data_IF_229144461632
#
_entry.id   IF_229144461632
#
_cell.length_a   1.000
_cell.length_b   1.000
_cell.length_c   1.000
_cell.angle_alpha   90.00
_cell.angle_beta   90.00
_cell.angle_gamma   90.00
#
_symmetry.space_group_name_H-M   'P 1'
#
loop_
_entity.id
_entity.type
_entity.pdbx_description
1 polymer ?
#
# COMPACT_ATOMS: atom_id res chain seq x y z
N UNK A 1 -6.96 -28.41 -16.11
CA UNK A 1 -6.55 -28.34 -14.99
C UNK A 1 -7.28 -26.99 -14.27
N UNK A 2 -7.57 -26.91 -13.45
CA UNK A 2 -7.76 -25.82 -12.58
C UNK A 2 -6.17 -25.13 -12.44
N UNK A 3 -6.08 -23.81 -13.07
CA UNK A 3 -5.14 -23.47 -12.11
C UNK A 3 -4.98 -23.11 -11.12
N UNK A 4 -3.46 -23.30 -9.87
CA UNK A 4 -3.85 -22.75 -8.40
C UNK A 4 -3.75 -21.39 -8.33
N UNK A 5 -5.18 -21.10 -7.86
CA UNK A 5 -4.99 -19.68 -7.45
C UNK A 5 -3.74 -19.51 -6.72
N UNK A 6 -3.26 -18.17 -6.69
CA UNK A 6 -2.23 -17.82 -6.04
C UNK A 6 -2.25 -17.44 -4.82
N UNK A 7 -1.59 -18.24 -3.29
CA UNK A 7 -2.34 -17.98 -2.31
C UNK A 7 -1.27 -16.94 -1.86
N UNK A 8 -2.08 -15.66 -1.25
CA UNK A 8 -1.81 -14.47 -0.75
C UNK A 8 -2.13 -14.36 0.82
N UNK A 9 -0.73 -14.23 1.85
CA UNK A 9 -1.19 -13.84 3.14
C UNK A 9 -1.19 -12.38 3.48
N UNK A 10 -2.18 -11.77 4.78
CA UNK A 10 -2.01 -10.74 4.47
C UNK A 10 -2.09 -10.49 6.24
N UNK A 11 -1.55 -9.68 6.91
CA UNK A 11 -1.48 -9.39 8.46
C UNK A 11 -1.97 -8.08 8.66
N UNK A 12 -2.99 -8.31 9.89
CA UNK A 12 -3.68 -7.36 10.24
C UNK A 12 -3.61 -7.06 11.86
N UNK A 13 -3.69 -5.27 11.90
CA UNK A 13 -3.56 -4.95 13.16
C UNK A 13 -4.78 -4.20 13.95
N UNK A 14 -5.84 -4.27 12.64
CA UNK A 14 -7.15 -3.86 13.00
C UNK A 14 -8.08 -4.32 11.83
N UNK A 15 -9.14 -4.35 12.13
CA UNK A 15 -10.21 -5.22 11.14
C UNK A 15 -10.88 -4.32 9.81
N UNK A 16 -10.56 -3.09 10.38
CA UNK A 16 -10.76 -1.98 8.91
C UNK A 16 -9.68 -2.46 8.09
N UNK A 17 -8.54 -2.28 8.61
CA UNK A 17 -7.36 -2.63 7.40
C UNK A 17 -7.35 -4.14 7.00
N UNK A 18 -8.13 -5.20 7.26
CA UNK A 18 -8.58 -6.07 6.66
C UNK A 18 -9.19 -6.23 5.61
N UNK A 19 -10.44 -5.55 6.04
CA UNK A 19 -11.74 -4.95 5.31
C UNK A 19 -10.97 -4.61 3.75
N UNK A 20 -10.43 -3.72 3.82
CA UNK A 20 -10.07 -2.86 2.81
C UNK A 20 -8.61 -3.67 2.01
N UNK A 21 -7.86 -4.09 2.62
CA UNK A 21 -7.07 -5.44 2.10
C UNK A 21 -8.25 -6.09 1.10
N UNK A 22 -9.08 -6.83 1.39
CA UNK A 22 -9.80 -7.78 0.96
C UNK A 22 -10.46 -7.15 -0.92
N UNK A 23 -11.62 -5.73 -0.09
CA UNK A 23 -12.27 -5.10 -1.58
C UNK A 23 -10.97 -4.54 -2.56
N UNK A 24 -10.17 -4.34 -1.70
CA UNK A 24 -8.77 -4.13 -3.44
C UNK A 24 -8.43 -5.54 -3.69
N UNK A 25 -7.94 -6.45 -3.07
CA UNK A 25 -8.14 -7.75 -3.69
C UNK A 25 -9.29 -8.54 -4.84
N UNK A 26 -10.23 -8.22 -4.16
CA UNK A 26 -11.48 -8.62 -5.18
C UNK A 26 -11.30 -7.65 -6.11
N UNK A 27 -11.28 -6.36 -6.28
CA UNK A 27 -10.95 -5.90 -7.58
C UNK A 27 -9.87 -5.64 -8.10
N UNK A 28 -8.69 -5.88 -8.23
CA UNK A 28 -7.24 -5.62 -8.98
C UNK A 28 -6.33 -7.35 -9.18
N UNK A 29 -7.09 -8.32 -8.06
CA UNK A 29 -6.63 -9.27 -8.11
C UNK A 29 -7.64 -10.77 -7.86
N UNK A 30 -8.53 -10.63 -8.32
CA UNK A 30 -10.04 -11.53 -8.04
C UNK A 30 -9.43 -13.02 -8.22
N UNK A 31 -8.55 -13.06 -8.53
CA UNK A 31 -7.32 -14.25 -8.98
C UNK A 31 -7.18 -15.38 -7.63
N UNK A 32 -6.76 -14.49 -6.85
CA UNK A 32 -5.97 -14.62 -5.45
C UNK A 32 -6.58 -15.22 -4.84
N UNK A 33 -6.27 -16.64 -3.78
CA UNK A 33 -6.81 -16.97 -2.58
C UNK A 33 -6.06 -15.57 -1.62
N UNK A 34 -6.93 -15.08 -0.68
CA UNK A 34 -6.65 -14.30 0.03
C UNK A 34 -6.65 -15.31 1.60
N UNK A 35 -5.57 -15.41 2.70
CA UNK A 35 -5.29 -15.62 3.94
C UNK A 35 -5.46 -14.53 4.42
N UNK A 36 -6.02 -14.05 5.83
CA UNK A 36 -5.79 -13.16 6.68
C UNK A 36 -5.26 -13.45 8.13
N UNK A 37 -4.82 -12.97 8.17
CA UNK A 37 -4.12 -13.10 10.22
C UNK A 37 -4.20 -12.39 10.61
N UNK A 38 -4.79 -12.05 11.91
CA UNK A 38 -4.87 -10.69 12.49
C UNK A 38 -4.53 -11.21 14.19
N UNK A 39 -3.77 -9.94 14.50
CA UNK A 39 -3.21 -9.97 15.57
C UNK A 39 -3.71 -8.07 16.13
N UNK A 40 -4.87 -8.38 17.18
CA UNK A 40 -5.53 -6.71 17.00
C UNK A 40 -4.51 -6.47 18.65
N UNK A 41 -3.84 -6.79 18.81
CA UNK A 41 -2.59 -6.12 20.06
C UNK A 41 -1.69 -5.25 19.62
N UNK A 42 -1.25 -5.86 18.16
CA UNK A 42 -0.10 -5.21 17.14
C UNK A 42 0.32 -3.61 17.44
N UNK A 43 -1.08 -3.06 17.45
CA UNK A 43 -0.89 -1.28 17.38
C UNK A 43 -0.75 -0.75 19.28
N UNK A 44 -1.75 -1.19 20.08
CA UNK A 44 -1.82 -1.02 20.73
C UNK A 44 -0.78 -1.49 22.24
N UNK A 45 0.09 -2.76 21.60
CA UNK A 45 1.16 -3.08 22.48
C UNK A 45 2.20 -2.34 22.17
N UNK A 46 2.67 -1.56 20.72
CA UNK A 46 3.66 -0.65 20.30
C UNK A 46 3.29 0.56 20.76
N UNK A 47 2.03 0.90 21.36
CA UNK A 47 1.77 2.22 22.03
C UNK A 47 2.19 2.23 23.27
N UNK A 48 2.10 1.73 24.07
CA UNK A 48 1.55 1.46 25.17
C UNK A 48 3.21 1.26 25.82
N UNK A 49 4.64 0.60 24.43
CA UNK A 49 5.81 0.79 24.80
C UNK A 49 6.56 1.44 24.10
N UNK A 50 5.51 2.62 23.65
CA UNK A 50 6.34 3.86 23.41
C UNK A 50 7.10 3.98 21.87
N UNK A 51 6.44 2.63 21.20
CA UNK A 51 7.18 2.48 19.93
C UNK A 51 7.19 1.15 19.81
N UNK A 52 8.24 0.78 18.73
CA UNK A 52 8.25 -1.09 18.29
C UNK A 52 9.75 -1.67 18.99
N UNK A 53 9.38 -2.48 20.06
CA UNK A 53 10.42 -3.00 20.51
C UNK A 53 10.51 -4.29 19.54
N UNK A 54 12.39 -4.99 20.52
CA UNK A 54 12.41 -5.74 19.68
C UNK A 54 11.56 -6.55 19.98
N UNK A 55 10.87 -7.27 21.19
CA UNK A 55 9.70 -8.41 21.71
C UNK A 55 8.59 -7.76 20.01
N UNK A 56 8.19 -6.78 20.05
CA UNK A 56 7.62 -6.86 19.17
C UNK A 56 7.87 -6.77 17.37
N UNK A 57 8.85 -6.32 17.12
CA UNK A 57 9.83 -7.25 16.63
C UNK A 57 9.69 -8.82 15.74
N UNK A 58 10.13 -9.17 16.56
CA UNK A 58 9.71 -10.85 16.73
C UNK A 58 8.41 -11.15 16.95
N UNK A 59 7.34 -11.34 17.36
CA UNK A 59 6.25 -11.24 17.52
C UNK A 59 5.92 -11.11 15.82
N UNK A 60 6.15 -9.92 14.94
CA UNK A 60 5.64 -9.48 13.93
C UNK A 60 6.34 -10.77 12.96
N UNK A 61 7.89 -10.89 13.06
CA UNK A 61 8.32 -11.86 12.36
C UNK A 61 7.88 -13.70 12.46
N UNK A 62 7.10 -14.07 13.85
CA UNK A 62 6.53 -15.19 13.71
C UNK A 62 5.09 -15.12 12.69
N UNK A 63 4.75 -14.19 13.10
CA UNK A 63 3.55 -14.26 12.24
C UNK A 63 3.94 -13.91 10.80
N UNK A 64 4.89 -13.77 10.35
CA UNK A 64 5.21 -13.56 8.80
C UNK A 64 5.74 -14.82 8.78
N UNK A 65 6.80 -15.42 9.29
CA UNK A 65 7.18 -17.23 9.09
C UNK A 65 6.24 -18.13 9.50
N UNK A 66 4.62 -17.93 9.76
CA UNK A 66 3.72 -18.65 10.45
C UNK A 66 3.15 -18.62 8.57
N UNK A 67 3.14 -17.61 8.17
CA UNK A 67 1.95 -17.70 6.85
C UNK A 67 2.93 -18.07 5.47
N UNK A 68 4.52 -17.36 5.80
CA UNK A 68 5.44 -17.76 4.69
C UNK A 68 5.59 -19.02 4.59
N UNK A 69 6.32 -19.70 6.03
CA UNK A 69 6.59 -21.40 5.86
C UNK A 69 4.82 -22.35 6.01
N UNK A 70 3.69 -21.95 5.70
CA UNK A 70 2.68 -22.08 5.34
C UNK A 70 2.10 -22.35 3.69
N UNK A 71 2.79 -21.47 3.37
CA UNK A 71 2.82 -21.92 2.01
C UNK A 71 2.32 -20.65 1.37
N UNK A 72 1.83 -19.46 1.73
CA UNK A 72 1.83 -18.06 1.11
C UNK A 72 2.93 -17.79 0.10
N UNK A 73 2.31 -17.08 -1.00
CA UNK A 73 2.69 -17.10 -2.32
C UNK A 73 3.31 -15.73 -2.30
N UNK A 74 3.17 -14.92 -1.62
CA UNK A 74 2.99 -13.24 -1.34
C UNK A 74 2.65 -12.90 -0.35
N UNK A 75 2.78 -12.05 0.41
CA UNK A 75 2.20 -11.48 1.56
C UNK A 75 2.42 -9.96 1.62
N UNK A 76 1.02 -9.32 2.25
CA UNK A 76 0.96 -7.99 2.32
C UNK A 76 0.93 -7.73 3.95
N UNK A 77 1.46 -6.67 4.15
CA UNK A 77 1.35 -6.14 5.78
C UNK A 77 0.20 -5.22 5.08
N UNK A 78 -0.85 -4.74 6.22
CA UNK A 78 -1.51 -3.43 6.31
C UNK A 78 -1.33 -2.96 7.24
N UNK A 79 -0.42 -2.71 8.18
CA UNK A 79 -0.31 -1.68 8.86
C UNK A 79 1.23 -1.27 8.79
N UNK A 80 1.58 0.02 8.61
CA UNK A 80 2.37 1.06 8.56
C UNK A 80 3.36 0.85 9.50
N UNK A 81 2.93 0.90 10.84
CA UNK A 81 4.08 0.57 11.82
C UNK A 81 5.18 -0.54 11.71
N UNK A 82 4.82 -1.53 11.22
CA UNK A 82 5.49 -2.49 11.26
C UNK A 82 6.30 -2.77 9.98
N UNK A 83 6.68 -1.62 9.21
CA UNK A 83 7.57 -1.52 7.99
C UNK A 83 8.35 -2.45 7.84
N UNK A 84 9.18 -1.72 8.88
CA UNK A 84 11.14 -1.86 9.16
C UNK A 84 11.20 -3.52 9.04
N UNK A 85 10.09 -4.36 9.75
CA UNK A 85 9.86 -6.21 10.09
C UNK A 85 10.13 -6.53 8.22
N UNK A 86 9.06 -5.73 7.36
CA UNK A 86 9.29 -6.51 6.06
C UNK A 86 10.21 -6.23 5.17
N UNK A 87 11.16 -5.46 5.69
CA UNK A 87 12.50 -5.03 5.43
C UNK A 87 13.09 -6.32 5.51
N UNK A 88 13.34 -6.87 6.89
CA UNK A 88 13.76 -7.42 7.62
C UNK A 88 13.28 -9.17 6.49
N UNK A 89 11.80 -9.08 6.54
CA UNK A 89 11.64 -10.50 6.14
C UNK A 89 11.84 -10.70 4.63
N UNK A 90 12.03 -9.32 4.12
CA UNK A 90 12.48 -9.77 2.42
C UNK A 90 13.98 -10.01 2.48
N UNK A 91 14.89 -10.46 3.63
CA UNK A 91 16.42 -10.88 3.42
C UNK A 91 15.96 -12.30 3.99
N UNK A 92 15.01 -12.82 4.15
CA UNK A 92 14.98 -14.20 4.97
C UNK A 92 14.06 -15.39 3.81
N UNK A 93 13.09 -14.97 3.75
CA UNK A 93 12.31 -15.55 2.19
C UNK A 93 12.35 -14.53 1.28
N UNK A 94 12.29 -15.55 0.19
CA UNK A 94 12.04 -15.51 -1.41
C UNK A 94 10.98 -14.66 -1.67
N UNK A 95 9.91 -14.99 -1.35
CA UNK A 95 8.33 -14.69 -1.54
C UNK A 95 8.23 -13.20 -1.47
N UNK A 96 7.41 -12.62 -2.38
CA UNK A 96 6.99 -11.24 -2.30
C UNK A 96 6.84 -10.89 -1.07
N UNK A 97 6.74 -9.73 -0.36
CA UNK A 97 6.58 -9.08 1.07
C UNK A 97 6.57 -7.41 0.30
N UNK A 98 5.45 -6.94 0.78
CA UNK A 98 5.04 -5.54 0.65
C UNK A 98 4.31 -5.34 2.20
N UNK A 99 5.17 -3.56 2.25
CA UNK A 99 4.44 -3.22 2.90
C UNK A 99 2.87 -2.37 2.26
N UNK A 100 2.34 -1.68 3.51
CA UNK A 100 0.99 -0.93 3.07
C UNK A 100 0.73 0.23 2.25
N UNK A 101 1.74 0.94 2.24
CA UNK A 101 1.75 2.24 0.70
C UNK A 101 3.11 2.36 -0.04
N UNK A 102 4.16 0.98 0.43
CA UNK A 102 5.12 1.38 -0.59
C UNK A 102 5.13 0.80 -2.17
N UNK A 103 3.63 0.11 -2.21
CA UNK A 103 3.40 0.23 -3.87
C UNK A 103 2.97 1.38 -4.25
N UNK A 104 1.78 1.84 -3.89
CA UNK A 104 1.50 3.24 -4.18
C UNK A 104 2.83 3.93 -4.79
N UNK A 105 3.53 4.15 -3.51
CA UNK A 105 4.78 4.84 -3.98
C UNK A 105 5.82 5.16 -5.46
N UNK A 106 5.81 3.43 -5.36
CA UNK A 106 6.38 3.39 -6.52
C UNK A 106 6.08 3.13 -7.85
N UNK A 107 4.11 3.09 -7.96
CA UNK A 107 3.94 2.75 -9.32
C UNK A 107 3.58 4.22 -9.60
N UNK A 108 3.56 5.30 -8.47
CA UNK A 108 3.43 6.57 -8.70
C UNK A 108 4.34 7.34 -9.68
N UNK A 109 5.72 6.63 -8.96
CA UNK A 109 6.90 6.90 -9.17
C UNK A 109 7.49 6.68 -10.69
N UNK A 110 6.74 5.40 -11.02
CA UNK A 110 7.06 4.46 -12.57
C UNK A 110 6.16 5.22 -13.40
N UNK A 111 5.23 5.74 -12.99
CA UNK A 111 4.46 6.78 -14.19
C UNK A 111 4.91 7.92 -14.67
N UNK A 112 4.65 8.70 -15.86
CA UNK A 112 5.29 9.51 -16.42
C UNK A 112 5.03 11.43 -15.43
N UNK A 113 4.35 11.16 -14.54
CA UNK A 113 3.44 11.91 -14.06
C UNK A 113 4.95 12.74 -13.39
N UNK A 114 4.59 14.57 -13.77
CA UNK A 114 5.61 15.30 -13.27
C UNK A 114 4.73 16.07 -12.13
N UNK A 115 3.80 16.41 -11.62
CA UNK A 115 3.63 16.91 -10.72
C UNK A 115 2.48 15.63 -9.79
N UNK A 116 2.66 15.48 -8.89
CA UNK A 116 2.33 14.39 -7.77
C UNK A 116 1.43 14.98 -6.36
N UNK A 117 0.16 15.10 -6.40
CA UNK A 117 -0.43 15.32 -4.68
C UNK A 117 -0.20 13.99 -3.93
N UNK A 118 -0.24 14.41 -2.85
CA UNK A 118 -0.28 13.87 -1.58
C UNK A 118 -1.07 14.40 -0.94
N UNK A 119 -2.30 13.65 -0.75
CA UNK A 119 -3.32 13.86 0.59
C UNK A 119 -3.47 13.02 1.55
N UNK A 120 -4.01 12.83 2.89
CA UNK A 120 -4.44 12.72 3.81
C UNK A 120 -5.16 13.41 4.76
N UNK A 121 -5.90 12.80 5.49
CA UNK A 121 -6.69 13.09 6.83
C UNK A 121 -6.12 13.26 8.48
N UNK A 122 -4.86 12.60 8.57
CA UNK A 122 -4.30 12.85 9.34
C UNK A 122 -3.22 13.48 9.70
N UNK A 123 -2.79 14.76 10.45
CA UNK A 123 -1.33 15.90 10.50
C UNK A 123 0.02 14.36 9.99
N UNK A 124 0.31 13.35 10.78
CA UNK A 124 1.63 12.55 10.47
C UNK A 124 1.70 11.99 9.92
N UNK A 125 0.27 11.84 8.74
CA UNK A 125 0.24 10.92 7.34
C UNK A 125 0.91 11.59 6.31
N UNK A 126 1.06 12.93 6.09
CA UNK A 126 1.37 13.44 4.84
C UNK A 126 2.70 13.46 4.89
N UNK A 127 3.60 14.20 6.18
CA UNK A 127 5.25 14.10 5.90
C UNK A 127 5.67 12.90 6.13
N UNK A 128 5.07 11.64 6.56
CA UNK A 128 5.33 10.36 6.83
C UNK A 128 5.49 9.49 5.17
N UNK A 129 4.46 10.05 4.31
CA UNK A 129 4.38 9.62 2.84
C UNK A 129 5.40 10.43 1.91
N UNK A 130 5.70 11.87 1.96
CA UNK A 130 6.32 12.13 1.59
C UNK A 130 7.94 12.03 2.14
N UNK A 131 8.79 12.03 3.17
CA UNK A 131 9.76 11.10 3.17
C UNK A 131 9.94 9.63 2.66
N UNK A 132 8.78 9.16 2.45
CA UNK A 132 8.71 7.56 1.67
C UNK A 132 9.42 7.98 0.38
N UNK A 133 8.44 9.10 -0.37
CA UNK A 133 8.28 8.93 -1.53
C UNK A 133 9.42 9.47 -1.98
N UNK A 134 9.93 10.81 -1.50
CA UNK A 134 11.12 11.26 -1.79
C UNK A 134 12.43 9.90 -1.61
N UNK A 135 12.18 9.06 -0.52
CA UNK A 135 13.54 7.87 -0.33
C UNK A 135 13.28 7.25 -1.44
N UNK A 136 12.64 6.95 -2.11
CA UNK A 136 12.25 5.96 -3.43
C UNK A 136 12.36 6.35 -4.54
N UNK A 137 12.63 8.25 -5.02
CA UNK A 137 13.06 8.84 -6.11
C UNK A 137 14.15 8.06 -6.50
N UNK A 138 15.45 8.06 -6.06
CA UNK A 138 16.48 7.85 -6.45
C UNK A 138 16.31 6.93 -7.39
N UNK A 139 15.89 5.69 -6.36
CA UNK A 139 15.96 4.23 -7.10
C UNK A 139 14.78 3.95 -8.29
N UNK A 140 13.70 4.80 -8.19
CA UNK A 140 12.63 4.35 -9.29
C UNK A 140 12.84 5.57 -10.83
N UNK A 141 13.74 6.61 -10.20
CA UNK A 141 13.47 7.44 -11.22
C UNK A 141 14.19 8.72 -11.67
N UNK A 142 15.79 8.32 -11.29
CA UNK A 142 16.87 9.19 -10.89
C UNK A 142 17.28 10.65 -11.86
N UNK A 143 16.37 10.23 -12.66
CA UNK A 143 16.84 11.69 -14.06
C UNK A 143 15.64 12.10 -14.54
N UNK A 144 14.17 12.03 -13.40
CA UNK A 144 13.16 12.54 -13.59
C UNK A 144 12.70 12.99 -12.33
N UNK A 145 12.59 14.37 -12.07
CA UNK A 145 12.30 15.03 -11.28
C UNK A 145 10.86 15.26 -10.99
N UNK A 146 10.37 14.79 -10.16
CA UNK A 146 8.80 14.99 -9.43
C UNK A 146 8.46 16.17 -8.46
N UNK A 147 7.37 16.96 -8.83
CA UNK A 147 6.93 17.86 -7.96
C UNK A 147 6.06 17.12 -6.79
N UNK A 148 5.95 17.69 -5.46
CA UNK A 148 5.59 16.93 -4.84
C UNK A 148 4.30 18.49 -4.12
N UNK A 149 3.21 17.75 -4.28
CA UNK A 149 2.33 18.83 -3.53
C UNK A 149 1.47 17.94 -2.72
N UNK A 150 1.31 18.87 -1.44
CA UNK A 150 0.46 18.30 -0.22
C UNK A 150 -0.68 18.69 0.39
N UNK A 151 -1.59 18.21 0.46
CA UNK A 151 -2.65 18.52 1.42
C UNK A 151 -3.30 17.96 2.44
N UNK A 152 -3.44 17.97 3.48
CA UNK A 152 -4.37 17.80 4.55
C UNK A 152 -5.80 18.46 4.66
N UNK A 153 -6.60 17.32 4.23
CA UNK A 153 -8.40 17.21 4.55
C UNK A 153 -8.59 16.82 6.08
N UNK A 154 -8.24 17.88 7.07
CA UNK A 154 -8.76 17.22 8.26
C UNK A 154 -10.34 16.73 8.26
N UNK A 155 -11.37 17.18 7.70
CA UNK A 155 -12.61 17.15 7.57
C UNK A 155 -13.27 15.30 6.82
N UNK A 156 -11.84 14.90 6.53
CA UNK A 156 -12.52 13.55 6.18
C UNK A 156 -11.76 12.39 6.88
N UNK A 157 -11.34 12.87 8.22
CA UNK A 157 -11.14 12.14 9.76
C UNK A 157 -12.39 12.11 10.62
N UNK A 158 -13.65 11.01 9.76
CA UNK A 158 -14.06 11.04 10.70
C UNK A 158 -15.48 11.27 9.80
N UNK A 159 -15.84 11.40 8.48
CA UNK A 159 -16.91 11.92 7.39
C UNK A 159 -17.23 10.22 7.17
N UNK A 160 -18.78 10.32 7.41
CA UNK A 160 -19.94 9.59 7.14
C UNK A 160 -19.78 8.72 5.93
N UNK A 161 -19.32 8.98 4.90
CA UNK A 161 -19.21 8.75 3.64
C UNK A 161 -18.13 8.71 2.71
N UNK A 162 -17.95 8.30 1.93
CA UNK A 162 -17.04 7.96 1.39
C UNK A 162 -16.79 9.59 0.29
N UNK A 163 -18.00 9.86 -0.66
CA UNK A 163 -18.26 10.83 -1.01
C UNK A 163 -17.59 12.68 -0.24
N UNK A 164 -18.31 12.55 1.06
CA UNK A 164 -18.03 13.50 2.52
C UNK A 164 -16.68 13.53 2.24
N UNK A 165 -15.83 12.45 2.71
CA UNK A 165 -14.68 12.34 2.82
C UNK A 165 -13.64 13.22 1.56
N UNK A 166 -14.17 12.96 0.05
CA UNK A 166 -13.35 12.95 -1.33
C UNK A 166 -14.06 14.77 -1.33
N UNK A 167 -14.52 15.18 -0.77
CA UNK A 167 -15.06 16.74 -0.98
C UNK A 167 -14.06 17.80 0.06
N UNK A 168 -13.85 16.74 1.05
CA UNK A 168 -12.58 17.60 1.74
C UNK A 168 -11.37 17.29 1.52
N UNK A 169 -10.95 16.31 1.04
CA UNK A 169 -9.88 16.35 0.28
C UNK A 169 -9.60 16.95 -1.06
N UNK A 170 -11.23 16.60 -1.78
CA UNK A 170 -10.52 17.61 -3.21
C UNK A 170 -11.13 19.25 -2.50
N UNK A 171 -11.34 19.65 -1.65
CA UNK A 171 -11.10 21.09 -1.38
C UNK A 171 -9.90 21.40 -0.73
N UNK A 172 -9.49 20.38 0.05
CA UNK A 172 -7.81 20.68 0.53
C UNK A 172 -6.89 20.58 -0.50
N UNK A 173 -6.52 20.24 -1.34
CA UNK A 173 -5.80 19.96 -2.83
C UNK A 173 -5.86 20.87 -3.54
N UNK A 174 -7.62 21.58 -3.51
CA UNK A 174 -7.59 22.75 -4.65
C UNK A 174 -6.90 24.44 -3.92
N UNK A 175 -7.19 24.07 -2.20
CA UNK A 175 -7.09 25.19 -1.38
C UNK A 175 -5.05 24.85 -1.80
N UNK A 176 -4.48 24.13 -1.46
CA UNK A 176 -2.82 23.88 -1.52
C UNK A 176 -2.30 23.71 -3.10
N UNK A 177 -3.30 24.17 -4.10
CA UNK A 177 -2.84 24.72 -5.39
C UNK A 177 -2.13 23.60 -6.25
N UNK A 178 -3.02 22.34 -5.56
CA UNK A 178 -3.19 20.96 -6.45
C UNK A 178 -4.03 20.91 -7.82
N UNK A 179 -4.41 21.49 -8.42
CA UNK A 179 -5.38 21.61 -9.24
C UNK A 179 -4.62 21.30 -10.89
N UNK A 180 -3.66 21.08 -10.72
CA UNK A 180 -2.99 20.67 -12.59
C UNK A 180 -2.39 19.43 -11.65
N UNK A 181 -2.01 18.78 -10.16
CA UNK A 181 -1.29 17.55 -10.24
C UNK A 181 -1.67 16.47 -11.54
N UNK A 182 -0.74 15.94 -11.47
CA UNK A 182 -1.02 14.82 -12.42
C UNK A 182 -1.64 13.16 -11.81
N UNK A 183 -1.56 13.34 -10.55
CA UNK A 183 -2.25 12.36 -10.20
C UNK A 183 -2.02 12.29 -8.74
N UNK A 184 -2.88 11.89 -7.81
CA UNK A 184 -3.23 11.87 -6.31
C UNK A 184 -2.95 10.66 -5.54
N UNK A 185 -1.98 10.91 -4.45
CA UNK A 185 -1.97 9.76 -3.98
C UNK A 185 -2.57 9.54 -2.77
N UNK A 186 -3.71 8.82 -2.14
CA UNK A 186 -3.95 8.73 -0.50
C UNK A 186 -3.00 8.03 0.25
N UNK A 187 -2.39 9.36 0.41
CA UNK A 187 -1.25 8.85 1.87
C UNK A 187 -1.74 8.04 3.49
N UNK A 188 -3.11 7.45 3.29
CA UNK A 188 -3.28 7.23 4.53
C UNK A 188 -4.42 5.40 3.78
N UNK A 189 -3.91 4.29 4.73
CA UNK A 189 -4.68 2.95 4.43
C UNK A 189 -5.81 3.31 4.26
N UNK A 190 -6.69 3.71 5.60
CA UNK A 190 -8.02 3.84 5.56
C UNK A 190 -8.84 4.91 4.83
N UNK A 191 -8.03 5.60 3.85
CA UNK A 191 -8.55 6.26 2.67
C UNK A 191 -8.82 6.18 1.46
N UNK A 192 -8.16 4.70 1.18
CA UNK A 192 -8.65 4.25 0.15
C UNK A 192 -9.94 3.51 -0.67
N UNK A 193 -11.42 3.34 0.57
CA UNK A 193 -12.60 3.73 0.11
C UNK A 193 -13.01 4.91 -0.54
N UNK A 194 -12.22 5.84 -0.82
CA UNK A 194 -12.14 7.19 -1.09
C UNK A 194 -12.13 7.85 -2.61
N UNK A 195 -10.74 6.43 -2.61
CA UNK A 195 -10.11 6.61 -4.14
C UNK A 195 -11.37 7.05 -5.48
N UNK A 196 -12.53 6.41 -5.79
CA UNK A 196 -12.98 6.24 -6.92
C UNK A 196 -14.05 7.89 -6.96
N UNK A 197 -14.70 8.39 -5.63
CA UNK A 197 -15.24 9.71 -5.34
C UNK A 197 -14.36 10.80 -5.32
N UNK A 198 -13.13 10.89 -4.81
CA UNK A 198 -11.73 11.33 -5.03
C UNK A 198 -11.60 11.81 -6.53
N UNK A 199 -11.35 10.23 -6.99
CA UNK A 199 -11.05 11.05 -8.76
C UNK A 199 -12.09 11.09 -9.70
N UNK A 200 -13.09 11.14 -9.41
CA UNK A 200 -14.81 11.80 -9.88
C UNK A 200 -14.26 13.03 -10.01
N UNK A 201 -13.96 13.46 -8.74
CA UNK A 201 -14.19 14.99 -8.29
C UNK A 201 -12.75 16.08 -8.76
N UNK A 202 -11.79 15.07 -9.12
CA UNK A 202 -10.05 16.10 -9.24
C UNK A 202 -9.90 15.57 -10.73
N UNK A 203 -10.27 14.82 -11.49
CA UNK A 203 -10.52 14.65 -12.89
C UNK A 203 -9.00 13.64 -13.21
N UNK A 204 -8.43 13.32 -11.91
CA UNK A 204 -6.95 12.78 -12.44
C UNK A 204 -6.88 11.68 -11.48
N UNK A 205 -6.14 10.45 -11.96
CA UNK A 205 -5.29 9.06 -11.17
C UNK A 205 -5.74 9.17 -10.05
N UNK A 206 -6.79 8.49 -8.73
CA UNK A 206 -5.75 8.24 -7.61
C UNK A 206 -5.56 7.32 -7.50
N UNK A 207 -4.43 7.05 -6.24
CA UNK A 207 -3.60 6.03 -6.43
C UNK A 207 -4.18 5.49 -4.89
N UNK A 208 -4.32 4.52 -4.19
CA UNK A 208 -4.53 3.56 -3.24
C UNK A 208 -3.52 2.88 -2.50
N UNK A 209 -2.61 2.49 -0.94
CA UNK A 209 -1.99 1.89 -0.96
C UNK A 209 -2.61 0.08 -1.36
N UNK A 210 -3.42 -0.26 -0.72
CA UNK A 210 -4.42 -1.36 -0.79
C UNK A 210 -4.43 -2.14 -2.15
N UNK A 211 -4.74 -1.32 -3.15
CA UNK A 211 -4.94 -1.33 -4.22
C UNK A 211 -3.78 -1.20 -5.74
N UNK A 212 -2.82 -0.59 -5.03
CA UNK A 212 -1.16 -0.95 -5.55
C UNK A 212 -1.19 -2.34 -5.52
N UNK A 213 -1.04 -2.50 -4.00
CA UNK A 213 -0.30 -3.41 -3.32
C UNK A 213 -0.72 -5.24 -4.55
N UNK A 214 -1.95 -4.91 -4.23
CA UNK A 214 -2.77 -6.12 -5.32
C UNK A 214 -2.48 -6.10 -6.50
N UNK A 215 -2.35 -4.41 -7.12
CA UNK A 215 -1.67 -4.71 -8.75
C UNK A 215 -0.39 -5.65 -8.43
N UNK A 216 0.25 -4.88 -7.67
CA UNK A 216 1.97 -5.48 -7.56
C UNK A 216 1.72 -7.17 -7.33
N UNK A 217 1.24 -7.42 -6.76
CA UNK A 217 1.14 -8.98 -6.07
C UNK A 217 0.95 -9.90 -6.98
N UNK A 218 -0.46 -9.21 -7.98
CA UNK A 218 -1.13 -9.79 -9.29
C UNK A 218 0.28 -9.92 -10.66
N UNK A 219 1.24 -8.76 -10.69
CA UNK A 219 1.68 -8.71 -11.19
C UNK A 219 3.54 -9.51 -11.18
N UNK A 220 3.77 -9.63 -9.95
CA UNK A 220 4.60 -10.54 -9.28
C UNK A 220 4.44 -12.16 -9.42
N UNK A 221 3.15 -12.58 -8.67
CA UNK A 221 2.78 -13.60 -8.87
C UNK A 221 1.35 -14.47 -10.12
N UNK A 222 1.24 -13.95 -10.93
CA UNK A 222 0.48 -13.98 -12.05
C UNK A 222 1.36 -14.24 -12.96
N UNK A 223 2.12 -15.31 -13.72
CA UNK A 223 3.73 -15.24 -14.59
C UNK A 223 2.68 -14.84 -16.24
N UNK A 224 3.42 -13.62 -16.43
CA UNK A 224 3.07 -13.49 -18.00
C UNK A 224 3.36 -14.55 -18.82
N UNK A 225 2.86 -14.92 -19.78
CA UNK A 225 3.13 -15.97 -20.73
C UNK A 225 4.03 -15.09 -21.29
N UNK A 226 5.36 -15.83 -21.26
CA UNK A 226 6.16 -15.54 -22.01
C UNK A 226 8.12 -15.27 -21.26
N UNK A 227 8.30 -16.64 -20.16
CA UNK A 227 9.71 -17.37 -20.41
C UNK A 227 9.47 -18.41 -20.93
N UNK A 228 9.83 -18.69 -22.61
CA UNK A 228 10.33 -19.78 -22.48
C UNK A 228 11.83 -20.35 -22.00
N UNK A 229 11.54 -21.30 -21.18
CA UNK A 229 13.16 -21.75 -21.11
C UNK A 229 13.92 -22.10 -22.24
N UNK A 230 14.93 -21.65 -22.54
CA UNK A 230 16.16 -21.49 -23.75
C UNK A 230 16.50 -22.93 -23.23
N UNK A 231 16.31 -23.85 -23.63
CA UNK A 231 16.44 -25.33 -23.25
C UNK A 231 18.10 -25.02 -24.42
N UNK A 232 18.92 -25.08 -23.69
CA UNK A 232 20.43 -25.37 -23.67
C UNK A 232 20.90 -26.93 -23.35
N UNK A 233 20.26 -27.62 -24.64
CA UNK A 233 20.64 -28.78 -24.25
C UNK A 233 22.21 -28.90 -25.09
N UNK A 234 23.14 -29.86 -24.37
CA UNK A 234 25.16 -30.41 -24.53
C UNK A 234 25.40 -30.51 -25.79
#
# INVERSE_FOLDING_TARGET
MIEPHPLVAMIHAVPTGARIAQEAFAREFPEATVWNVSDDRLLDDAREAGGLTGALRRRMLRLIGHVLDGGAQGLLLTCSSYGEVADTARLLWSVPVLKSDEAMFRAALACSYRRIAVVASTPPAVPAAVAQLEALVPAVRPDRPVEIVTALGEGAAGAESAETAAGHLADALYAAGGSDADAVLLAQYSLAPVREALAALVGVPVLDGAGAAARELRALLSPAAGQTAVAVAP
#
